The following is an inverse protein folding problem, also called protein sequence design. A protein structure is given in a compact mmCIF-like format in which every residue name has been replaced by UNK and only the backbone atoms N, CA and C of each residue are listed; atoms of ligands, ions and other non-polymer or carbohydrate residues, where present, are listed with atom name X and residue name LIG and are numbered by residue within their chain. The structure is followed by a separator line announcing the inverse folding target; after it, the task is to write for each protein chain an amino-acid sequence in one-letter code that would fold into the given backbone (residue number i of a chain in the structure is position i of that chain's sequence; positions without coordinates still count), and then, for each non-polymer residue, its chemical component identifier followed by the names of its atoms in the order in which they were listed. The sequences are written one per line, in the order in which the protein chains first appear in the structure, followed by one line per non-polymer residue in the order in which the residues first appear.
data_IF_716543670043
#
_entry.id   IF_716543670043
#
_cell.length_a   1.000
_cell.length_b   1.000
_cell.length_c   1.000
_cell.angle_alpha   90.00
_cell.angle_beta   90.00
_cell.angle_gamma   90.00
#
_symmetry.space_group_name_H-M   'P 1'
#
loop_
_entity.id
_entity.type
_entity.pdbx_description
1 polymer ?
#
# COMPACT_ATOMS: atom_id res chain seq x y z
N UNK A 1 -1.48 11.16 -20.85
CA UNK A 1 -2.27 11.23 -19.84
C UNK A 1 -3.41 10.43 -19.72
N UNK A 2 -2.66 9.13 -18.64
CA UNK A 2 -3.25 7.94 -18.61
C UNK A 2 -4.66 7.74 -18.20
N UNK A 3 -5.41 7.14 -18.87
CA UNK A 3 -6.97 6.88 -18.49
C UNK A 3 -7.19 6.16 -16.96
N UNK A 4 -7.98 7.15 -16.04
CA UNK A 4 -8.39 6.87 -14.88
C UNK A 4 -8.65 5.46 -14.85
N UNK A 5 -8.77 4.58 -14.88
CA UNK A 5 -8.39 2.58 -14.69
C UNK A 5 -9.28 2.64 -12.98
N UNK A 6 -10.09 2.71 -12.68
CA UNK A 6 -10.61 2.34 -11.26
C UNK A 6 -10.20 1.27 -10.95
N UNK A 7 -9.74 1.47 -9.82
CA UNK A 7 -8.79 0.51 -9.05
C UNK A 7 -9.23 -0.52 -9.15
N UNK A 8 -7.93 -1.66 -9.12
CA UNK A 8 -8.82 -2.90 -9.00
C UNK A 8 -8.73 -3.77 -7.92
N UNK A 9 -10.14 -3.88 -7.71
CA UNK A 9 -10.68 -4.40 -6.42
C UNK A 9 -9.79 -5.67 -6.29
N UNK A 10 -9.41 -6.27 -6.55
CA UNK A 10 -8.34 -7.68 -6.24
C UNK A 10 -7.16 -7.12 -5.24
N UNK A 11 -6.95 -6.06 -5.74
CA UNK A 11 -4.85 -6.10 -5.75
C UNK A 11 -5.63 -4.72 -4.19
N UNK A 12 -6.78 -4.03 -4.17
CA UNK A 12 -6.85 -3.07 -2.86
C UNK A 12 -7.34 -4.62 -2.00
N UNK A 13 -7.95 -5.61 -1.87
CA UNK A 13 -8.38 -6.46 -1.21
C UNK A 13 -6.93 -7.65 -0.72
N UNK A 14 -6.01 -7.85 -1.27
CA UNK A 14 -5.04 -8.34 -1.06
C UNK A 14 -3.88 -7.77 -0.37
N UNK A 15 -3.76 -5.99 -0.78
CA UNK A 15 -3.47 -5.03 0.18
C UNK A 15 -3.41 -5.13 1.46
N UNK A 16 -4.72 -5.04 1.68
CA UNK A 16 -5.66 -4.96 2.83
C UNK A 16 -5.46 -5.80 3.94
N UNK A 17 -5.52 -7.42 2.99
CA UNK A 17 -5.35 -8.40 3.64
C UNK A 17 -3.92 -8.54 4.57
N UNK A 18 -2.81 -8.15 3.32
CA UNK A 18 -1.77 -8.11 4.20
C UNK A 18 -1.45 -7.18 5.58
N UNK A 19 -1.86 -5.57 4.95
CA UNK A 19 -2.03 -5.18 6.48
C UNK A 19 -2.65 -5.68 7.48
N UNK A 20 -3.69 -5.70 7.59
CA UNK A 20 -4.63 -6.58 8.54
C UNK A 20 -3.58 -7.74 9.29
N UNK A 21 -3.18 -8.16 8.75
CA UNK A 21 -2.60 -9.80 9.20
C UNK A 21 -1.32 -8.73 10.11
N UNK A 22 -0.80 -7.67 9.91
CA UNK A 22 0.14 -6.78 10.07
C UNK A 22 0.10 -5.69 11.06
N UNK A 23 -0.60 -5.35 12.18
CA UNK A 23 -1.05 -4.55 12.95
C UNK A 23 -0.16 -3.44 13.39
N UNK A 24 1.76 -3.91 13.57
CA UNK A 24 2.25 -2.69 13.53
C UNK A 24 3.07 -2.29 12.34
N UNK A 25 1.97 -2.43 10.83
CA UNK A 25 2.59 -2.04 9.61
C UNK A 25 3.42 -2.57 8.98
N UNK A 26 3.70 -2.20 7.32
CA UNK A 26 4.93 -2.96 6.97
C UNK A 26 5.29 -1.56 5.82
N UNK A 27 6.33 -2.06 5.54
CA UNK A 27 7.25 -1.40 4.27
C UNK A 27 6.48 -1.47 3.06
N UNK A 28 6.89 -0.73 2.06
CA UNK A 28 6.13 -0.77 0.64
C UNK A 28 7.06 -1.78 0.15
N UNK A 29 8.33 -1.99 0.26
CA UNK A 29 9.19 -2.84 -0.47
C UNK A 29 8.99 -4.43 0.31
N UNK A 30 8.27 -4.84 1.44
CA UNK A 30 7.33 -5.66 2.11
C UNK A 30 6.29 -6.38 1.64
N UNK A 31 5.23 -5.00 1.55
CA UNK A 31 3.97 -5.25 1.00
C UNK A 31 3.69 -5.65 -0.44
N UNK A 32 4.95 -5.10 -1.39
CA UNK A 32 5.29 -5.43 -2.53
C UNK A 32 5.92 -7.17 -3.03
N UNK A 33 6.56 -7.43 -2.35
CA UNK A 33 6.93 -8.83 -2.00
C UNK A 33 6.06 -9.28 -1.94
N UNK A 34 5.31 -9.15 -0.78
CA UNK A 34 4.53 -10.17 -0.26
C UNK A 34 2.96 -10.61 -1.25
N UNK A 35 2.95 -9.46 -1.70
CA UNK A 35 1.23 -8.97 -2.86
C UNK A 35 1.85 -9.52 -3.99
N UNK A 36 3.34 -9.99 -4.55
CA UNK A 36 3.91 -10.45 -5.69
C UNK A 36 3.68 -8.67 -6.36
N UNK A 37 3.17 -7.64 -5.72
CA UNK A 37 2.89 -6.61 -6.88
C UNK A 37 4.36 -5.73 -6.98
N UNK A 38 4.27 -4.92 -8.25
CA UNK A 38 5.58 -3.87 -7.96
C UNK A 38 5.38 -2.62 -7.06
N UNK A 39 7.10 -2.18 -6.27
CA UNK A 39 6.71 -1.40 -5.78
C UNK A 39 5.81 -0.21 -5.96
N UNK A 40 6.26 0.53 -7.23
CA UNK A 40 5.33 1.73 -7.83
C UNK A 40 3.87 1.53 -7.85
N UNK A 41 3.55 0.23 -8.29
CA UNK A 41 1.71 -0.22 -8.27
C UNK A 41 1.37 0.08 -6.87
N UNK A 42 1.93 -0.48 -5.55
CA UNK A 42 1.67 -0.12 -4.21
C UNK A 42 1.71 1.30 -3.90
N UNK A 43 2.40 1.85 -4.04
CA UNK A 43 2.88 2.94 -3.72
C UNK A 43 1.39 3.78 -4.03
N UNK A 44 1.44 3.89 -5.58
CA UNK A 44 0.02 4.36 -5.62
C UNK A 44 -1.14 4.20 -5.48
N UNK A 45 -1.62 2.66 -5.07
CA UNK A 45 -2.64 2.28 -4.86
C UNK A 45 -2.42 2.30 -3.09
N UNK A 46 -1.51 2.89 -2.37
CA UNK A 46 -1.59 3.31 -1.29
C UNK A 46 -1.86 4.49 -0.85
N UNK A 47 -1.45 5.48 -2.10
CA UNK A 47 -1.66 6.75 -1.56
C UNK A 47 -3.16 7.31 -2.73
N UNK A 48 -3.42 6.55 -3.55
CA UNK A 48 -4.50 6.98 -4.53
C UNK A 48 -5.87 6.74 -4.00
N UNK A 49 -5.78 5.39 -3.64
CA UNK A 49 -6.74 4.12 -3.68
C UNK A 49 -6.90 3.95 -2.70
N UNK A 50 -5.96 4.12 -1.44
CA UNK A 50 -6.40 4.03 0.01
C UNK A 50 -5.91 4.71 1.25
N UNK A 51 -5.62 6.33 0.64
CA UNK A 51 -5.78 6.97 1.46
C UNK A 51 -5.88 6.96 3.32
N UNK A 52 -7.74 6.48 2.54
CA UNK A 52 -8.44 7.25 3.78
C UNK A 52 -8.17 6.05 4.84
N UNK A 53 -7.56 4.46 4.45
CA UNK A 53 -7.96 2.95 4.66
C UNK A 53 -6.72 3.06 5.40
N UNK A 54 -5.56 3.39 5.23
CA UNK A 54 -3.98 3.49 4.96
C UNK A 54 -3.71 4.75 6.10
N UNK A 55 -2.55 4.47 7.07
CA UNK A 55 -1.88 5.58 7.60
C UNK A 55 -0.68 5.08 7.66
N UNK A 56 0.26 6.18 7.10
CA UNK A 56 1.71 6.58 6.98
C UNK A 56 2.29 6.63 8.10
N UNK A 57 3.23 5.61 8.53
CA UNK A 57 3.85 5.81 10.23
C UNK A 57 4.80 6.41 10.30
N UNK A 58 6.25 6.18 9.43
CA UNK A 58 6.95 6.74 9.61
C UNK A 58 7.72 6.73 7.53
N UNK A 59 7.84 7.53 7.81
CA UNK A 59 8.65 7.93 6.12
C UNK A 59 10.13 8.75 6.28
N UNK A 60 11.14 8.07 5.68
CA UNK A 60 12.42 8.31 5.69
C UNK A 60 12.77 8.93 4.18
N UNK A 61 12.97 10.36 4.26
CA UNK A 61 13.03 10.80 3.43
C UNK A 61 14.18 10.26 2.16
N UNK A 62 13.69 9.81 0.58
CA UNK A 62 14.61 9.39 -0.02
C UNK A 62 14.99 7.77 0.24
N UNK A 63 14.45 6.80 1.39
CA UNK A 63 14.57 5.46 1.85
C UNK A 63 13.45 4.74 1.25
N UNK A 64 12.79 5.02 2.64
CA UNK A 64 11.42 4.05 2.78
C UNK A 64 9.92 4.39 3.22
N UNK A 65 9.20 4.14 2.79
CA UNK A 65 7.55 4.44 3.51
C UNK A 65 7.17 3.34 4.71
N UNK A 66 6.69 3.54 5.76
CA UNK A 66 5.89 2.37 6.54
C UNK A 66 4.65 2.46 6.34
N UNK A 67 3.72 1.87 6.31
CA UNK A 67 2.40 2.10 6.02
C UNK A 67 1.37 0.57 7.10
N UNK A 68 0.57 1.09 7.63
CA UNK A 68 -0.49 0.18 8.71
C UNK A 68 -1.71 0.72 8.27
N UNK A 69 -3.15 -0.41 8.32
CA UNK A 69 -3.93 0.10 8.36
C UNK A 69 -4.36 1.10 9.00
N UNK A 70 -5.58 1.75 9.12
CA UNK A 70 -6.81 2.69 10.09
C UNK A 70 -7.73 1.49 10.72
N UNK A 71 -7.30 1.72 11.80
CA UNK A 71 -8.31 0.83 12.73
C UNK A 71 -9.58 1.92 13.07
#
# INVERSE_FOLDING_TARGET
MGKTKAPNKKIVKKIKKILADNPQGLWIREIARRSGISKSCIHVYLNEYMDNDVKEIVSIPGLVKLYKLKK
#
